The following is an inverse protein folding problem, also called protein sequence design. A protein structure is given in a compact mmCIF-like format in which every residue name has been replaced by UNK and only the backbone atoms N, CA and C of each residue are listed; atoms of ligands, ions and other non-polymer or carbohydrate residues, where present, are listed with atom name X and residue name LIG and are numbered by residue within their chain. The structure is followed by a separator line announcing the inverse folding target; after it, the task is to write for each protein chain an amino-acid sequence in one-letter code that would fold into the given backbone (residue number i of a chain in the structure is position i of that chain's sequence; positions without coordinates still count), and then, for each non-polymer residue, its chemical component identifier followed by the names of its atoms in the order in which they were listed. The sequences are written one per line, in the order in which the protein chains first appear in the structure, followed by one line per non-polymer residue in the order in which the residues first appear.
data_IF_762136148924
#
_entry.id   IF_762136148924
#
_cell.length_a   1.000
_cell.length_b   1.000
_cell.length_c   1.000
_cell.angle_alpha   90.00
_cell.angle_beta   90.00
_cell.angle_gamma   90.00
#
_symmetry.space_group_name_H-M   'P 1'
#
loop_
_entity.id
_entity.type
_entity.pdbx_description
1 polymer ?
#
# COMPACT_ATOMS: atom_id res chain seq x y z
N UNK A 1 -10.40 23.61 -9.27
CA UNK A 1 -9.93 22.76 -8.24
C UNK A 1 -9.84 21.38 -8.99
N UNK A 2 -8.50 20.96 -9.41
CA UNK A 2 -8.70 19.87 -10.04
C UNK A 2 -8.59 18.90 -8.59
N UNK A 3 -9.88 17.68 -9.16
CA UNK A 3 -9.76 16.57 -8.26
C UNK A 3 -8.80 15.87 -8.53
N UNK A 4 -7.57 15.40 -8.12
CA UNK A 4 -6.45 14.64 -8.87
C UNK A 4 -6.60 13.26 -7.78
N UNK A 5 -7.22 12.45 -8.51
CA UNK A 5 -7.67 11.18 -8.35
C UNK A 5 -6.66 10.52 -8.23
N UNK A 6 -6.66 9.15 -7.00
CA UNK A 6 -4.76 8.59 -6.51
C UNK A 6 -5.21 7.10 -6.14
N UNK A 7 -4.52 6.16 -6.23
CA UNK A 7 -4.74 5.29 -4.53
C UNK A 7 -4.47 5.47 -3.51
N UNK A 8 -5.18 4.57 -2.83
CA UNK A 8 -4.99 4.53 -1.32
C UNK A 8 -3.46 4.38 -0.83
N UNK A 9 -2.42 5.45 0.12
CA UNK A 9 -1.75 4.79 0.82
C UNK A 9 -1.67 3.52 1.19
N UNK A 10 -0.91 3.24 1.66
CA UNK A 10 -0.16 1.59 2.61
C UNK A 10 -0.29 1.92 3.94
N UNK A 11 -1.07 1.43 5.19
CA UNK A 11 -0.59 1.11 6.21
C UNK A 11 0.71 0.81 6.61
N UNK A 12 1.30 2.04 7.68
CA UNK A 12 2.45 1.34 8.36
C UNK A 12 2.55 0.70 9.77
N UNK A 13 3.06 0.14 10.99
CA UNK A 13 3.04 -0.24 12.41
C UNK A 13 2.08 0.35 12.35
N UNK A 14 1.70 1.34 12.88
CA UNK A 14 0.87 2.48 13.84
C UNK A 14 -0.32 2.85 13.22
N UNK A 15 0.14 3.45 11.92
CA UNK A 15 -0.31 4.31 10.71
C UNK A 15 -1.29 3.77 10.14
N UNK A 16 -3.17 4.00 9.31
CA UNK A 16 -3.34 3.60 8.33
C UNK A 16 -3.14 4.55 7.31
N UNK A 17 -3.03 3.62 6.01
CA UNK A 17 -2.91 4.54 4.61
C UNK A 17 -3.99 5.57 4.73
N UNK A 18 -3.29 6.83 4.14
CA UNK A 18 -4.59 7.44 3.48
C UNK A 18 -5.65 7.22 2.46
N UNK A 19 -6.57 7.29 3.01
CA UNK A 19 -7.75 6.94 1.72
C UNK A 19 -8.52 8.31 0.86
N UNK A 20 -8.92 7.64 -0.14
CA UNK A 20 -9.78 8.82 -0.63
C UNK A 20 -11.21 9.13 -0.20
N UNK A 21 -12.02 10.48 -0.55
CA UNK A 21 -12.95 11.19 0.29
C UNK A 21 -13.75 9.72 0.23
N UNK A 22 -14.32 9.01 -1.16
CA UNK A 22 -15.40 8.32 -1.28
C UNK A 22 -15.25 6.84 0.04
N UNK A 23 -13.88 6.73 0.57
CA UNK A 23 -13.85 6.11 1.43
C UNK A 23 -13.45 6.73 2.79
N UNK A 24 -14.09 7.69 3.43
CA UNK A 24 -14.30 8.46 4.23
C UNK A 24 -12.56 9.51 4.48
N UNK A 25 -11.89 9.53 3.24
CA UNK A 25 -10.63 10.24 3.74
C UNK A 25 -10.64 11.48 3.12
N UNK A 26 -9.63 12.52 3.57
CA UNK A 26 -9.82 14.07 3.35
C UNK A 26 -9.43 14.70 2.43
N UNK A 27 -8.82 13.77 1.24
CA UNK A 27 -8.66 14.44 -0.23
C UNK A 27 -8.68 13.54 -1.30
N UNK A 28 -9.14 14.22 -2.48
CA UNK A 28 -9.28 13.59 -3.57
C UNK A 28 -10.16 11.99 -3.60
N UNK A 29 -10.77 11.64 -5.07
CA UNK A 29 -11.07 10.58 -4.90
C UNK A 29 -10.05 9.16 -5.62
N UNK A 30 -10.62 7.82 -4.77
CA UNK A 30 -9.51 7.25 -5.02
C UNK A 30 -9.90 5.91 -4.14
N UNK A 31 -8.48 5.00 -3.88
CA UNK A 31 -8.62 3.89 -3.09
C UNK A 31 -8.88 4.08 -1.66
N UNK A 32 -8.76 2.89 -1.56
CA UNK A 32 -8.99 3.12 0.39
C UNK A 32 -7.47 3.03 0.65
N UNK A 33 -7.24 3.61 1.91
CA UNK A 33 -5.70 3.07 2.47
C UNK A 33 -5.75 2.18 3.48
N UNK A 34 -4.72 0.98 3.29
CA UNK A 34 -4.29 0.20 3.56
C UNK A 34 -4.59 -0.01 5.46
N UNK A 35 -4.86 -0.48 6.49
CA UNK A 35 -4.83 -0.67 7.56
C UNK A 35 -3.27 -0.55 8.36
N UNK A 36 -3.14 -0.14 9.71
CA UNK A 36 -2.17 -0.31 10.53
C UNK A 36 -1.76 -1.49 10.75
N UNK A 37 -0.45 -2.06 10.74
CA UNK A 37 0.00 -3.72 11.18
C UNK A 37 -1.21 -4.40 12.81
N UNK A 38 -0.87 -3.10 13.40
CA UNK A 38 -1.61 -2.97 14.64
C UNK A 38 -3.17 -3.36 14.63
N UNK A 39 -4.04 -3.06 13.82
CA UNK A 39 -4.94 -2.85 12.82
C UNK A 39 -5.34 -4.03 12.18
N UNK A 40 -4.40 -5.03 12.37
CA UNK A 40 -4.39 -6.15 11.39
C UNK A 40 -3.52 -6.29 9.84
N UNK A 41 -3.48 -5.39 9.42
CA UNK A 41 -2.83 -5.05 8.46
C UNK A 41 -3.85 -5.38 7.21
N UNK A 42 -4.99 -4.75 6.80
CA UNK A 42 -6.09 -5.16 5.97
C UNK A 42 -5.50 -4.25 5.43
N UNK A 43 -5.78 -4.94 3.63
CA UNK A 43 -5.39 -4.24 2.64
C UNK A 43 -6.48 -3.90 2.64
N UNK A 44 -6.49 -2.35 1.74
CA UNK A 44 -7.31 -1.13 1.07
C UNK A 44 -8.23 -1.33 -0.29
N UNK A 45 -9.10 -0.96 -0.17
CA UNK A 45 -10.22 -1.73 -1.56
C UNK A 45 -9.84 -0.72 -2.64
N UNK A 46 -9.81 -1.21 -3.98
CA UNK A 46 -10.60 -0.19 -4.76
C UNK A 46 -11.63 0.30 -4.86
N UNK A 47 -12.29 1.21 -5.35
CA UNK A 47 -13.13 1.94 -5.60
C UNK A 47 -14.12 1.14 -7.01
N UNK A 48 -13.62 0.88 -7.88
CA UNK A 48 -14.06 0.12 -8.56
C UNK A 48 -13.52 -1.47 -9.31
N UNK A 49 -13.52 -2.77 -9.45
CA UNK A 49 -13.33 -3.70 -10.13
C UNK A 49 -12.48 -4.29 -8.69
N UNK A 50 -13.01 -3.88 -7.55
CA UNK A 50 -12.76 -5.60 -6.66
C UNK A 50 -11.10 -5.90 -6.19
N UNK A 51 -10.46 -4.96 -6.67
CA UNK A 51 -8.71 -5.55 -6.12
C UNK A 51 -8.37 -4.77 -5.07
N UNK A 52 -8.47 -5.41 -3.75
CA UNK A 52 -8.24 -5.01 -2.63
C UNK A 52 -6.25 -4.94 -2.46
N UNK A 53 -5.91 -4.30 -2.08
CA UNK A 53 -4.77 -3.86 -2.14
C UNK A 53 -4.06 -5.21 -0.90
N UNK A 54 -2.90 -5.68 -0.90
CA UNK A 54 -2.23 -6.53 0.08
C UNK A 54 -1.87 -6.30 1.17
N UNK A 55 -1.72 -7.16 2.42
CA UNK A 55 -1.43 -6.63 3.46
C UNK A 55 -0.15 -5.25 4.05
N UNK A 56 -1.55 -4.29 4.21
CA UNK A 56 -1.18 -3.07 4.81
C UNK A 56 -1.87 -2.55 3.35
N UNK A 57 -1.73 -2.92 2.19
CA UNK A 57 -1.47 -2.08 0.69
C UNK A 57 -2.57 -1.21 0.43
N UNK A 58 -2.63 -0.45 0.15
CA UNK A 58 -3.42 0.77 -0.45
C UNK A 58 -4.26 0.15 -1.63
N UNK A 59 -5.30 0.50 -1.51
CA UNK A 59 -6.32 0.15 -3.09
C UNK A 59 -6.04 1.30 -4.28
N UNK A 60 -6.53 0.40 -5.65
CA UNK A 60 -5.72 1.07 -6.72
C UNK A 60 -7.04 2.78 -6.67
N UNK A 61 -6.66 3.64 -7.78
CA UNK A 61 -7.06 4.30 -8.14
C UNK A 61 -8.43 3.69 -9.22
N UNK A 62 -9.29 4.96 -9.56
CA UNK A 62 -10.40 4.99 -10.63
C UNK A 62 -9.63 5.11 -11.82
N UNK A 63 -10.13 4.17 -12.88
CA UNK A 63 -9.95 4.69 -13.86
C UNK A 63 -10.96 5.40 -14.98
N UNK A 64 -10.88 6.67 -15.59
CA UNK A 64 -11.81 7.31 -15.84
C UNK A 64 -12.86 6.55 -17.28
N UNK A 65 -11.80 5.65 -17.79
CA UNK A 65 -11.86 5.36 -19.00
C UNK A 65 -11.99 3.93 -19.22
N UNK A 66 -13.44 3.27 -19.63
CA UNK A 66 -13.22 1.76 -20.18
C UNK A 66 -11.63 1.33 -20.88
N UNK A 67 -10.42 0.09 -20.41
CA UNK A 67 -9.53 0.56 -20.99
C UNK A 67 -8.24 1.18 -20.37
N UNK A 68 -8.54 2.79 -19.83
CA UNK A 68 -7.81 3.55 -18.77
C UNK A 68 -7.60 3.24 -17.62
N UNK A 69 -6.40 2.43 -17.40
CA UNK A 69 -5.87 1.42 -16.05
C UNK A 69 -5.71 2.80 -15.21
N UNK A 70 -6.67 3.47 -13.53
CA UNK A 70 -6.06 4.31 -12.72
C UNK A 70 -4.52 3.78 -12.10
N UNK A 71 -3.89 4.70 -11.52
CA UNK A 71 -2.59 4.66 -11.05
C UNK A 71 -2.60 3.22 -9.47
N UNK A 72 -1.76 2.70 -9.35
CA UNK A 72 -1.68 1.52 -7.96
C UNK A 72 -1.91 2.14 -6.89
N UNK A 73 -1.87 1.59 -5.47
CA UNK A 73 -2.25 2.03 -4.40
C UNK A 73 -0.42 1.78 -3.75
N UNK A 74 -0.27 2.58 -2.78
CA UNK A 74 0.74 2.50 -2.03
C UNK A 74 0.88 0.75 -1.32
N UNK A 75 2.34 0.61 -0.71
CA UNK A 75 2.59 -1.05 -0.42
C UNK A 75 2.49 -0.60 1.06
N UNK A 76 2.09 -1.80 1.63
CA UNK A 76 1.89 -1.81 3.00
C UNK A 76 3.75 -2.24 3.38
N UNK A 77 3.68 -2.27 4.76
CA UNK A 77 5.02 -2.42 5.59
C UNK A 77 4.95 -1.87 7.00
N UNK A 78 6.05 -1.39 7.28
CA UNK A 78 6.30 -0.89 9.03
C UNK A 78 6.41 0.64 8.29
N UNK A 79 6.59 1.27 7.69
CA UNK A 79 6.75 2.72 7.40
C UNK A 79 5.02 3.25 6.44
N UNK A 80 4.51 2.16 6.02
CA UNK A 80 3.68 2.51 5.06
C UNK A 80 4.05 3.09 3.71
N UNK A 81 3.27 3.01 2.80
CA UNK A 81 3.98 3.08 0.96
C UNK A 81 2.61 4.73 0.66
N UNK A 82 3.67 5.42 0.48
CA UNK A 82 2.77 6.87 -0.74
C UNK A 82 1.95 6.26 -1.30
N UNK A 83 0.53 6.75 -2.28
CA UNK A 83 -0.17 7.04 -2.59
C UNK A 83 0.39 6.83 -4.58
N UNK A 84 -0.68 6.09 -4.96
CA UNK A 84 0.06 6.21 -6.61
C UNK A 84 -0.79 7.49 -7.09
N UNK A 85 -0.55 8.18 -7.95
CA UNK A 85 -1.14 9.22 -9.07
C UNK A 85 -2.44 8.73 -9.82
N UNK A 86 -3.28 9.14 -10.03
CA UNK A 86 -4.75 8.64 -11.20
C UNK A 86 -4.40 8.51 -12.40
N UNK A 87 -3.02 8.20 -13.02
CA UNK A 87 -2.76 8.83 -14.41
C UNK A 87 -2.47 7.07 -14.94
N UNK A 88 -2.53 6.97 -16.07
CA UNK A 88 -2.28 5.25 -16.46
C UNK A 88 -0.68 5.14 -16.19
N UNK A 89 -0.83 3.90 -15.23
CA UNK A 89 0.68 3.14 -15.44
C UNK A 89 1.22 3.78 -14.78
N UNK A 90 0.85 4.52 -13.49
CA UNK A 90 1.64 5.32 -12.10
C UNK A 90 1.20 3.98 -10.69
N UNK A 91 2.37 4.25 -10.33
CA UNK A 91 2.43 3.27 -9.29
C UNK A 91 2.11 3.92 -7.92
N UNK A 92 2.36 3.48 -6.68
CA UNK A 92 2.41 3.97 -5.65
C UNK A 92 3.86 3.79 -5.00
N UNK A 93 4.24 4.01 -3.52
CA UNK A 93 5.56 3.68 -3.25
C UNK A 93 5.65 2.41 -1.99
N UNK A 94 6.41 1.92 -2.15
CA UNK A 94 6.46 0.74 -1.49
C UNK A 94 6.81 0.83 0.33
N UNK A 95 6.23 0.04 1.00
CA UNK A 95 6.82 0.50 2.54
C UNK A 95 7.91 -0.52 2.52
N UNK A 96 8.99 0.45 3.83
CA UNK A 96 9.81 -0.18 4.23
C UNK A 96 9.56 -1.18 5.54
N UNK A 97 10.25 -2.44 5.41
CA UNK A 97 9.96 -3.10 6.86
C UNK A 97 11.10 -3.00 8.10
N UNK A 98 11.14 -2.66 9.12
CA UNK A 98 11.89 -2.39 10.47
C UNK A 98 12.30 -3.89 11.27
N UNK A 99 13.74 -4.45 10.47
CA UNK A 99 14.15 -5.15 11.38
C UNK A 99 15.25 -4.55 12.26
N UNK A 100 15.15 -5.16 13.49
CA UNK A 100 16.19 -5.16 14.48
C UNK A 100 16.25 -6.28 15.10
N UNK A 101 16.25 -7.37 14.38
CA UNK A 101 16.08 -9.18 14.71
C UNK A 101 17.77 -9.34 13.87
N UNK A 102 18.48 -10.00 14.80
CA UNK A 102 19.98 -10.34 14.30
C UNK A 102 20.34 -11.36 13.53
N UNK A 103 18.46 -12.01 13.45
CA UNK A 103 18.57 -13.48 12.58
C UNK A 103 17.89 -13.01 11.54
N UNK A 104 18.86 -12.44 10.12
CA UNK A 104 18.39 -12.21 9.48
C UNK A 104 18.96 -13.35 7.94
N UNK A 105 18.30 -13.69 7.09
CA UNK A 105 18.52 -14.47 6.33
C UNK A 105 19.35 -12.84 4.99
N UNK A 106 19.93 -11.99 5.07
CA UNK A 106 20.89 -11.65 4.37
C UNK A 106 22.23 -11.59 4.14
N UNK A 107 22.35 -13.10 3.67
CA UNK A 107 23.68 -13.27 3.39
C UNK A 107 24.03 -11.87 1.95
N UNK A 108 25.42 -11.63 2.49
CA UNK A 108 25.94 -10.55 1.32
C UNK A 108 25.78 -11.29 -0.25
N UNK A 109 24.97 -10.76 -0.96
CA UNK A 109 26.02 -10.79 -2.36
C UNK A 109 25.00 -12.15 -3.20
N UNK A 110 23.70 -12.63 -2.40
CA UNK A 110 22.89 -13.72 -2.58
C UNK A 110 21.14 -12.59 -3.06
N UNK A 111 20.82 -11.74 -2.40
CA UNK A 111 19.60 -11.11 -2.48
C UNK A 111 19.86 -9.21 -2.81
N UNK A 112 20.62 -9.20 -4.10
CA UNK A 112 20.32 -7.78 -4.89
C UNK A 112 19.11 -7.58 -5.97
N UNK A 113 17.69 -8.54 -5.76
CA UNK A 113 17.03 -8.32 -6.38
C UNK A 113 15.94 -9.45 -5.96
N UNK A 114 14.74 -8.90 -5.12
CA UNK A 114 13.77 -9.72 -5.24
C UNK A 114 12.02 -9.15 -3.70
N UNK A 115 11.31 -10.42 -3.33
CA UNK A 115 10.53 -9.88 -2.45
C UNK A 115 11.00 -10.07 -0.85
N UNK A 116 11.11 -9.25 -0.59
CA UNK A 116 11.79 -9.81 1.55
C UNK A 116 10.66 -10.70 1.84
N UNK A 117 11.68 -11.77 2.50
CA UNK A 117 10.59 -12.96 3.57
C UNK A 117 10.25 -12.34 4.73
N UNK A 118 9.51 -12.49 5.68
CA UNK A 118 9.16 -12.08 7.02
C UNK A 118 8.84 -13.80 7.32
N UNK A 119 9.65 -14.10 8.50
CA UNK A 119 9.40 -15.20 9.12
C UNK A 119 8.93 -14.74 10.56
N UNK A 120 7.59 -15.03 10.96
CA UNK A 120 6.90 -14.13 12.15
C UNK A 120 6.95 -15.49 13.26
N UNK A 121 7.76 -15.70 13.99
CA UNK A 121 7.62 -16.63 15.45
C UNK A 121 7.88 -16.21 16.53
N UNK A 122 6.79 -16.91 17.90
CA UNK A 122 6.83 -16.51 18.81
C UNK A 122 7.86 -17.47 19.37
N UNK A 123 8.48 -15.87 20.28
CA UNK A 123 9.65 -16.40 21.32
C UNK A 123 8.45 -16.89 22.65
N UNK A 124 9.00 -17.64 23.37
CA UNK A 124 8.90 -18.07 24.76
C UNK A 124 9.69 -17.62 25.76
#
# INVERSE_FOLDING_TARGET
MLTIDSGGGGGGFNSSGRSGTNFNGTKGYGGEGGKAFIQGGVGGRAWYYYVDGGFGGGGGAYGRIVGGGGGGGGGGGYSGGSSGNGGRDTCGGGGGSYEDGNNQDNECCYINAGHGQVTITFLE
#
